data_IF_888529126527
#
_entry.id   IF_888529126527
#
_cell.length_a   1.000
_cell.length_b   1.000
_cell.length_c   1.000
_cell.angle_alpha   90.00
_cell.angle_beta   90.00
_cell.angle_gamma   90.00
#
_symmetry.space_group_name_H-M   'P 1'
#
loop_
_entity.id
_entity.type
_entity.pdbx_description
1 polymer ?
#
# COMPACT_ATOMS: atom_id res chain seq x y z
N UNK A 1 26.16 17.68 -8.16
CA UNK A 1 25.82 16.58 -8.59
C UNK A 1 27.42 15.53 -8.99
N UNK A 2 26.44 14.45 -8.04
CA UNK A 2 27.89 12.78 -8.04
C UNK A 2 27.25 12.40 -9.13
N UNK A 3 28.41 12.31 -10.22
CA UNK A 3 28.57 11.78 -11.07
C UNK A 3 29.51 10.36 -10.86
N UNK A 4 28.84 8.88 -11.37
CA UNK A 4 29.68 7.92 -11.28
C UNK A 4 29.66 7.32 -12.75
N UNK A 5 30.79 7.22 -13.68
CA UNK A 5 30.40 6.93 -14.84
C UNK A 5 29.65 7.11 -16.01
N UNK A 6 29.20 8.23 -16.14
CA UNK A 6 28.43 8.90 -16.81
C UNK A 6 27.03 8.57 -17.29
N UNK A 7 26.83 7.56 -16.39
CA UNK A 7 24.97 7.56 -16.33
C UNK A 7 24.49 8.91 -15.31
N UNK A 8 23.40 9.36 -15.81
CA UNK A 8 22.80 10.17 -14.81
C UNK A 8 22.02 9.74 -13.54
N UNK A 9 22.64 9.27 -12.20
CA UNK A 9 22.20 9.24 -11.48
C UNK A 9 20.94 9.74 -11.21
N UNK A 10 19.65 8.96 -11.75
CA UNK A 10 17.99 9.28 -11.19
C UNK A 10 17.75 9.22 -9.40
N UNK A 11 16.89 10.12 -8.94
CA UNK A 11 16.65 10.02 -7.45
C UNK A 11 16.06 8.67 -7.09
N UNK A 12 15.42 7.90 -8.00
CA UNK A 12 15.31 6.80 -7.60
C UNK A 12 16.46 5.69 -7.62
N UNK A 13 17.03 5.50 -8.49
CA UNK A 13 18.64 4.94 -8.42
C UNK A 13 19.65 5.18 -7.07
N UNK A 14 19.69 6.45 -7.04
CA UNK A 14 19.95 6.87 -5.39
C UNK A 14 19.35 6.48 -3.98
N UNK A 15 18.32 6.15 -4.11
CA UNK A 15 17.43 5.38 -3.40
C UNK A 15 17.20 4.36 -2.73
N UNK A 16 17.44 3.91 -4.01
CA UNK A 16 18.00 1.64 -4.35
C UNK A 16 18.95 1.44 -3.90
N UNK A 17 19.78 2.21 -4.04
CA UNK A 17 21.60 1.92 -3.96
C UNK A 17 21.63 2.50 -2.32
N UNK A 18 20.97 3.62 -1.79
CA UNK A 18 21.17 3.82 -0.34
C UNK A 18 20.51 3.05 0.46
N UNK A 19 19.12 2.26 -0.14
CA UNK A 19 18.36 0.83 0.79
C UNK A 19 19.11 -0.18 0.84
N UNK A 20 19.97 -0.54 -0.39
CA UNK A 20 21.10 -1.62 -0.41
C UNK A 20 21.96 -1.53 0.89
N UNK A 21 22.54 -0.47 0.70
CA UNK A 21 23.91 -0.33 1.40
C UNK A 21 23.19 -0.49 2.99
N UNK A 22 22.37 0.43 3.37
CA UNK A 22 22.18 0.94 5.05
C UNK A 22 20.86 -0.07 5.31
N UNK A 23 20.08 -1.01 4.70
CA UNK A 23 19.08 -1.43 5.08
C UNK A 23 19.26 -2.86 4.98
N UNK A 24 19.41 -3.89 6.38
CA UNK A 24 19.93 -4.96 6.33
C UNK A 24 19.27 -6.05 5.64
N UNK A 25 19.51 -7.26 4.97
CA UNK A 25 18.57 -8.09 4.55
C UNK A 25 17.83 -8.39 5.48
N UNK A 26 17.73 -8.44 7.03
CA UNK A 26 17.43 -8.93 8.13
C UNK A 26 15.85 -7.74 8.22
N UNK A 27 15.87 -6.47 7.48
CA UNK A 27 15.20 -6.14 7.50
C UNK A 27 14.19 -5.87 6.49
N UNK A 28 14.38 -5.94 5.15
CA UNK A 28 13.80 -6.40 4.37
C UNK A 28 13.06 -7.60 4.56
N UNK A 29 13.21 -9.19 5.17
CA UNK A 29 12.73 -10.14 5.60
C UNK A 29 11.51 -9.69 6.07
N UNK A 30 12.03 -9.01 7.68
CA UNK A 30 11.15 -8.58 8.47
C UNK A 30 9.58 -7.80 7.74
N UNK A 31 9.89 -6.57 7.23
CA UNK A 31 8.99 -5.85 6.07
C UNK A 31 8.41 -6.75 5.47
N UNK A 32 8.82 -7.77 4.66
CA UNK A 32 8.47 -8.81 3.95
C UNK A 32 7.04 -9.72 4.30
N UNK A 33 7.25 -9.83 5.96
CA UNK A 33 6.15 -10.54 6.42
C UNK A 33 5.18 -9.74 6.93
N UNK A 34 5.72 -8.61 7.73
CA UNK A 34 4.94 -7.29 7.69
C UNK A 34 4.02 -7.36 6.50
N UNK A 35 4.35 -7.07 5.12
CA UNK A 35 3.55 -6.68 4.22
C UNK A 35 2.61 -8.03 3.75
N UNK A 36 2.82 -8.84 4.06
CA UNK A 36 2.05 -10.32 3.80
C UNK A 36 0.77 -10.44 5.24
N UNK A 37 1.42 -9.77 5.95
CA UNK A 37 0.27 -10.34 7.06
C UNK A 37 -0.61 -8.87 7.87
N UNK A 38 -0.09 -7.81 6.70
CA UNK A 38 -0.77 -6.66 7.15
C UNK A 38 -2.17 -6.92 6.51
N UNK A 39 -3.45 -6.39 7.78
CA UNK A 39 -4.85 -6.75 7.58
C UNK A 39 -4.98 -5.52 8.19
N UNK A 40 -6.30 -4.51 7.80
CA UNK A 40 -6.93 -3.71 8.51
C UNK A 40 -7.03 -3.79 10.05
N UNK A 41 -7.77 -5.00 9.88
CA UNK A 41 -7.88 -5.40 11.91
C UNK A 41 -9.11 -4.13 12.10
N UNK A 42 -8.80 -3.76 13.11
CA UNK A 42 -9.56 -2.31 13.83
C UNK A 42 -9.08 -1.35 13.23
N UNK A 43 -8.26 -1.28 12.56
CA UNK A 43 -8.23 0.59 12.20
C UNK A 43 -8.88 1.11 11.61
N UNK A 44 -8.60 2.40 10.83
CA UNK A 44 -9.36 2.99 10.17
C UNK A 44 -8.83 2.64 9.07
N UNK A 45 -9.86 2.66 7.83
CA UNK A 45 -9.43 2.35 6.18
C UNK A 45 -8.18 3.46 6.11
N UNK A 46 -8.43 4.60 6.63
CA UNK A 46 -7.16 5.71 5.87
C UNK A 46 -5.87 5.39 6.89
N UNK A 47 -5.85 4.58 8.45
CA UNK A 47 -4.87 4.24 8.67
C UNK A 47 -4.01 3.30 8.20
N UNK A 48 -4.71 2.39 7.63
CA UNK A 48 -4.65 0.92 7.35
C UNK A 48 -3.74 1.00 5.69
N UNK A 49 -4.75 2.23 4.96
CA UNK A 49 -3.42 2.55 3.55
C UNK A 49 -2.63 3.42 4.15
N UNK A 50 -2.58 4.04 4.70
CA UNK A 50 -1.35 4.61 5.45
C UNK A 50 -0.26 3.70 5.83
N UNK A 51 -0.42 2.78 6.72
CA UNK A 51 0.96 1.75 6.72
C UNK A 51 0.89 1.17 5.69
N UNK A 52 0.44 0.83 5.17
CA UNK A 52 0.01 0.23 3.52
C UNK A 52 1.39 0.42 2.53
N UNK A 53 1.20 1.89 3.02
CA UNK A 53 2.15 2.49 1.68
C UNK A 53 3.71 2.64 1.82
N UNK A 54 3.58 3.06 3.76
CA UNK A 54 5.17 3.10 4.49
C UNK A 54 5.60 1.78 3.69
N UNK A 55 5.03 0.60 3.60
CA UNK A 55 5.91 -0.88 3.76
C UNK A 55 5.93 -0.64 2.05
N UNK A 56 5.30 -0.63 1.29
CA UNK A 56 5.33 -0.62 -0.19
C UNK A 56 6.19 -0.48 -0.95
N UNK A 57 6.90 1.04 -0.25
CA UNK A 57 8.31 1.27 -0.59
C UNK A 57 9.48 0.24 -0.64
N UNK A 58 9.18 -0.71 0.63
CA UNK A 58 10.11 -1.84 0.54
C UNK A 58 9.75 -2.78 -0.77
N UNK A 59 8.86 -3.12 -0.86
CA UNK A 59 7.98 -3.85 -2.11
C UNK A 59 8.14 -4.04 -3.82
N UNK A 60 9.31 -3.12 -4.35
CA UNK A 60 9.23 -2.53 -5.89
C UNK A 60 8.79 -3.59 -6.69
N UNK A 61 8.24 -4.70 -6.57
CA UNK A 61 7.63 -6.01 -7.11
C UNK A 61 6.22 -5.81 -7.34
N UNK A 62 5.53 -5.01 -6.20
CA UNK A 62 4.32 -4.90 -5.96
C UNK A 62 4.24 -3.66 -6.25
N UNK A 63 4.89 -2.50 -5.65
CA UNK A 63 4.67 -1.09 -6.12
C UNK A 63 4.82 -0.98 -7.37
N UNK A 64 5.74 -1.46 -8.17
CA UNK A 64 5.55 -1.16 -10.10
C UNK A 64 3.74 -1.80 -10.66
N UNK A 65 3.57 -2.67 -9.76
CA UNK A 65 2.17 -3.22 -10.62
C UNK A 65 0.76 -3.00 -9.90
N UNK A 66 0.09 -1.68 -10.51
CA UNK A 66 -0.80 -1.23 -10.02
C UNK A 66 -1.79 -2.21 -9.44
N UNK A 67 -2.10 -3.47 -10.44
CA UNK A 67 -3.12 -4.34 -10.40
C UNK A 67 -3.13 -5.08 -9.09
N UNK A 68 -1.09 -5.55 -9.04
CA UNK A 68 -0.72 -6.21 -7.62
C UNK A 68 -0.84 -5.43 -6.60
N UNK A 69 -0.78 -4.14 -6.29
CA UNK A 69 -0.59 -3.05 -5.49
C UNK A 69 -2.25 -2.98 -5.06
N UNK A 70 -3.67 -3.10 -5.95
CA UNK A 70 -4.49 -2.76 -5.56
C UNK A 70 -4.64 -4.21 -4.91
N UNK A 71 -4.60 -5.55 -5.29
CA UNK A 71 -5.32 -6.86 -5.40
C UNK A 71 -4.39 -6.96 -3.66
N UNK A 72 -3.49 -6.70 -3.49
CA UNK A 72 -3.23 -6.83 -2.11
C UNK A 72 -3.70 -6.27 -0.95
N UNK A 73 -3.63 -4.58 -1.57
CA UNK A 73 -4.76 -3.71 -0.37
C UNK A 73 -6.06 -4.37 -0.24
N UNK A 74 -7.06 -4.60 -1.29
CA UNK A 74 -8.06 -5.42 -1.01
C UNK A 74 -8.19 -6.83 -0.09
N UNK A 75 -7.34 -7.50 -0.32
CA UNK A 75 -7.43 -8.40 0.87
C UNK A 75 -7.01 -8.22 1.88
N UNK A 76 -6.64 -6.95 2.12
CA UNK A 76 -5.84 -7.05 3.65
C UNK A 76 -7.34 -6.18 4.25
N UNK A 77 -8.47 -5.83 3.42
CA UNK A 77 -9.00 -5.35 3.98
C UNK A 77 -9.98 -6.18 5.18
N UNK A 78 -11.61 -5.57 5.65
CA UNK A 78 -12.04 -6.54 6.46
C UNK A 78 -12.94 -6.65 5.47
N UNK A 79 -13.46 -8.19 5.79
CA UNK A 79 -14.45 -8.47 4.82
C UNK A 79 -15.66 -8.21 4.58
N UNK A 80 -16.58 -7.43 5.21
CA UNK A 80 -17.70 -6.28 5.32
C UNK A 80 -16.79 -5.63 3.92
N UNK A 81 -15.93 -4.94 4.58
CA UNK A 81 -15.36 -3.54 3.52
C UNK A 81 -15.07 -4.31 2.00
N UNK A 82 -14.42 -5.50 1.80
CA UNK A 82 -13.49 -5.91 0.94
C UNK A 82 -14.86 -6.21 -0.49
N UNK A 83 -15.93 -6.66 -0.04
CA UNK A 83 -16.99 -7.47 -0.62
C UNK A 83 -17.59 -5.89 -1.27
N UNK A 84 -17.86 -4.82 -0.50
CA UNK A 84 -18.54 -3.64 -1.13
C UNK A 84 -17.67 -3.07 -2.41
N UNK A 85 -16.28 -3.09 -1.60
CA UNK A 85 -15.10 -2.26 -2.82
C UNK A 85 -14.84 -3.15 -3.97
N UNK A 86 -14.84 -4.30 -3.59
CA UNK A 86 -14.81 -5.11 -4.80
C UNK A 86 -15.83 -5.25 -5.92
N UNK A 87 -17.28 -4.89 -5.15
CA UNK A 87 -18.38 -4.40 -6.20
C UNK A 87 -18.09 -3.21 -7.07
N UNK A 88 -17.78 -2.12 -6.50
CA UNK A 88 -17.35 -1.24 -7.17
C UNK A 88 -16.16 -1.08 -8.07
N UNK A 89 -15.89 -2.23 -8.36
CA UNK A 89 -14.81 -2.67 -9.69
C UNK A 89 -13.48 -1.45 -9.99
N UNK A 90 -13.22 -1.02 -8.70
CA UNK A 90 -12.16 0.22 -8.55
C UNK A 90 -10.45 -0.23 -9.39
N UNK A 91 -10.24 0.36 -10.37
CA UNK A 91 -9.20 -0.14 -11.19
C UNK A 91 -7.97 0.26 -10.61
N UNK A 92 -8.03 0.80 -10.10
CA UNK A 92 -6.37 1.69 -9.24
C UNK A 92 -6.54 1.30 -7.77
N UNK A 93 -4.70 1.25 -7.50
CA UNK A 93 -4.72 1.64 -5.91
C UNK A 93 -5.81 2.61 -5.27
N UNK A 94 -5.80 4.04 -5.72
CA UNK A 94 -5.92 5.05 -4.98
C UNK A 94 -7.76 5.14 -4.92
N UNK A 95 -8.39 4.62 -5.88
CA UNK A 95 -9.31 4.26 -6.26
C UNK A 95 -9.94 3.45 -5.46
N UNK A 96 -9.03 2.14 -5.00
CA UNK A 96 -9.84 1.23 -3.80
C UNK A 96 -9.71 2.03 -2.41
N UNK A 97 -8.55 3.00 -2.15
CA UNK A 97 -8.66 3.26 -0.71
C UNK A 97 -9.62 4.75 -0.60
N UNK A 98 -9.73 5.28 -1.70
CA UNK A 98 -11.25 6.42 -1.15
C UNK A 98 -12.68 5.95 -1.54
N UNK A 99 -12.47 4.34 -2.36
CA UNK A 99 -14.07 3.71 -2.02
C UNK A 99 -14.12 3.63 -0.94
N UNK A 100 -13.17 2.64 -0.39
CA UNK A 100 -13.11 1.93 1.20
C UNK A 100 -13.05 2.65 2.11
N UNK A 101 -12.66 4.16 2.32
CA UNK A 101 -12.77 5.41 2.95
C UNK A 101 -14.15 5.93 3.30
N UNK A 102 -14.79 5.95 1.72
CA UNK A 102 -15.75 6.43 1.89
C UNK A 102 -17.00 5.27 2.37
N UNK A 103 -16.93 4.50 1.88
CA UNK A 103 -17.75 2.82 2.69
C UNK A 103 -17.88 3.17 4.19
N UNK A 104 -16.50 2.90 4.31
CA UNK A 104 -16.30 2.99 6.16
C UNK A 104 -16.86 4.31 6.44
N UNK A 105 -16.62 5.02 6.35
CA UNK A 105 -17.26 6.83 6.78
C UNK A 105 -18.62 6.48 6.59
N UNK A 106 -19.53 6.02 5.52
CA UNK A 106 -21.11 6.05 5.37
C UNK A 106 -21.40 4.93 6.24
N UNK A 107 -21.00 3.47 6.93
CA UNK A 107 -21.26 2.66 7.40
C UNK A 107 -21.09 3.35 9.27
N UNK A 108 -20.33 4.98 9.49
CA UNK A 108 -19.87 4.67 10.51
C UNK A 108 -21.41 6.10 11.07
N UNK A 109 -22.04 6.22 10.12
CA UNK A 109 -22.61 7.88 9.91
C UNK A 109 -24.19 7.33 10.60
N UNK A 110 -24.54 7.61 11.59
CA UNK A 110 -25.73 7.18 12.66
C UNK A 110 -27.25 7.61 11.61
N UNK A 111 -27.48 8.32 10.87
CA UNK A 111 -27.83 8.98 10.03
C UNK A 111 -28.30 8.76 8.62
N UNK A 112 -27.56 7.85 8.14
CA UNK A 112 -27.19 7.31 7.02
C UNK A 112 -28.59 6.70 6.36
N UNK A 113 -29.30 7.08 5.47
CA UNK A 113 -30.57 6.36 4.93
C UNK A 113 -30.12 5.13 4.39
N UNK A 114 -31.38 4.14 5.18
CA UNK A 114 -31.26 2.59 4.59
C UNK A 114 -31.36 1.98 3.57
#
# INVERSE_FOLDING_TARGET
MLRDSGAMITWESFCEAFRQEYTPESYYSSSEREFDNLKQGNMRVAEYARQFSVILVYMPHVANQERTKRNKFLKGLRPDLYRMVLSGSSATFVEAVNNAVDIEESLMDPDAPV
#
